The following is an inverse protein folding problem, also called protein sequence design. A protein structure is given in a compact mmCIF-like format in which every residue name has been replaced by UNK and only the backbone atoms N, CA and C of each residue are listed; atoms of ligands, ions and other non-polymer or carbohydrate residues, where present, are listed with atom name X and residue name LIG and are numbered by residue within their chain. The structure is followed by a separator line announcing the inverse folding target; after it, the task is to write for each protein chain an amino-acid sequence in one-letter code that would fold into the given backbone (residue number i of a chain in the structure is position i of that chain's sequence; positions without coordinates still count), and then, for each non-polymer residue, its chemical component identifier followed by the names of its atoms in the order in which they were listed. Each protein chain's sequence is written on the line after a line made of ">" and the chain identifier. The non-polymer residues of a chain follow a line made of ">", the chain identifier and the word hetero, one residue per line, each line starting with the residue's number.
data_IF_332960352146
#
_entry.id   IF_332960352146
#
_cell.length_a   1.000
_cell.length_b   1.000
_cell.length_c   1.000
_cell.angle_alpha   90.00
_cell.angle_beta   90.00
_cell.angle_gamma   90.00
#
_symmetry.space_group_name_H-M   'P 1'
#
loop_
_entity.id
_entity.type
_entity.pdbx_description
1 polymer ?
#
# COMPACT_ATOMS: atom_id res chain seq x y z
N UNK A 1 -16.81 2.67 14.48
CA UNK A 1 -16.26 1.99 13.30
C UNK A 1 -17.01 0.65 12.92
N UNK A 2 -17.05 0.64 11.65
CA UNK A 2 -17.57 -1.08 11.76
C UNK A 2 -16.19 -1.87 11.13
N UNK A 3 -16.02 -2.87 11.05
CA UNK A 3 -15.03 -4.11 10.53
C UNK A 3 -15.93 -4.58 9.70
N UNK A 4 -14.24 -4.41 8.73
CA UNK A 4 -14.82 -5.19 6.99
C UNK A 4 -14.07 -6.09 6.96
N UNK A 5 -12.93 -6.14 7.84
CA UNK A 5 -12.04 -7.74 7.69
C UNK A 5 -11.77 -7.96 8.73
N UNK A 6 -10.86 -9.11 9.51
CA UNK A 6 -11.07 -9.80 10.52
C UNK A 6 -9.72 -10.74 10.25
N UNK A 7 -8.42 -10.83 10.87
CA UNK A 7 -7.95 -12.21 10.33
C UNK A 7 -7.17 -12.07 11.76
N UNK A 8 -6.87 -13.61 12.08
CA UNK A 8 -5.93 -13.56 13.09
C UNK A 8 -5.19 -15.35 13.01
N UNK A 9 -4.07 -15.53 13.34
CA UNK A 9 -3.52 -16.92 13.01
C UNK A 9 -3.13 -17.23 11.51
N UNK A 10 -3.29 -16.18 10.57
CA UNK A 10 -3.17 -16.42 8.89
C UNK A 10 -1.90 -16.67 8.27
N UNK A 11 -1.57 -17.57 8.41
CA UNK A 11 -0.05 -17.91 7.44
C UNK A 11 -0.53 -18.80 5.94
N UNK A 12 0.60 -17.90 5.14
CA UNK A 12 0.80 -18.88 3.49
C UNK A 12 2.32 -18.71 3.44
N UNK A 13 2.37 -20.28 3.08
CA UNK A 13 3.59 -21.10 2.60
C UNK A 13 3.24 -21.37 0.90
N UNK A 14 4.13 -21.01 0.33
CA UNK A 14 4.72 -21.81 -0.59
C UNK A 14 5.68 -23.15 -0.73
N UNK A 15 5.20 -24.22 -1.11
CA UNK A 15 5.99 -25.52 -0.76
C UNK A 15 6.70 -25.30 0.72
N UNK A 16 7.54 -25.47 1.19
CA UNK A 16 8.72 -25.19 2.37
C UNK A 16 8.46 -23.78 2.96
N UNK A 17 8.36 -23.29 1.87
CA UNK A 17 9.00 -21.50 2.05
C UNK A 17 7.15 -20.67 2.93
N UNK A 18 7.45 -20.22 3.84
CA UNK A 18 6.83 -19.46 4.51
C UNK A 18 6.96 -17.63 4.13
N UNK A 19 5.88 -17.16 3.61
CA UNK A 19 5.95 -16.11 3.24
C UNK A 19 4.85 -15.04 3.53
N UNK A 20 3.96 -15.59 3.98
CA UNK A 20 3.03 -14.58 4.97
C UNK A 20 2.58 -14.95 6.28
N UNK A 21 3.22 -14.31 7.57
CA UNK A 21 2.31 -14.87 9.04
C UNK A 21 1.93 -13.67 9.66
N UNK A 22 0.59 -13.70 9.81
CA UNK A 22 -0.23 -12.65 10.28
C UNK A 22 -0.82 -12.67 11.63
N UNK A 23 -0.43 -12.45 13.13
CA UNK A 23 -0.83 -12.77 14.35
C UNK A 23 -2.13 -12.25 13.90
N UNK A 24 -2.54 -10.96 13.97
CA UNK A 24 -3.83 -10.34 13.89
C UNK A 24 -3.45 -9.18 12.98
N UNK A 25 -4.96 -8.74 11.96
CA UNK A 25 -5.05 -7.72 11.63
C UNK A 25 -6.85 -7.18 11.42
N UNK A 26 -6.92 -6.25 11.98
CA UNK A 26 -8.34 -5.87 11.26
C UNK A 26 -8.42 -4.46 10.29
N UNK A 27 -9.56 -4.34 9.37
CA UNK A 27 -9.62 -3.48 8.63
C UNK A 27 -11.07 -3.09 8.92
N UNK A 28 -11.16 -1.57 8.68
CA UNK A 28 -12.26 -0.29 9.49
C UNK A 28 -13.25 -0.12 8.26
N UNK A 29 -14.43 0.15 7.93
CA UNK A 29 -14.71 1.11 6.90
C UNK A 29 -14.40 2.24 7.04
N UNK A 30 -14.38 2.55 5.70
CA UNK A 30 -14.50 4.06 4.83
C UNK A 30 -12.73 4.59 5.02
N UNK A 31 -12.23 3.38 5.85
CA UNK A 31 -10.44 4.11 5.62
C UNK A 31 -10.15 3.66 4.49
N UNK A 32 -8.26 4.67 3.83
CA UNK A 32 -7.71 4.37 2.88
C UNK A 32 -6.18 3.82 4.24
N UNK A 33 -6.02 2.58 3.87
CA UNK A 33 -4.97 1.56 4.13
C UNK A 33 -3.47 1.75 3.45
N UNK A 34 -2.37 2.49 4.07
CA UNK A 34 -1.38 1.75 3.29
C UNK A 34 -1.37 0.33 3.90
N UNK A 35 -0.98 -0.54 2.53
CA UNK A 35 0.33 -1.74 2.66
C UNK A 35 1.50 -1.12 1.61
N UNK A 36 2.46 -0.91 3.29
CA UNK A 36 3.73 -1.17 2.73
C UNK A 36 4.80 -1.63 3.12
N UNK A 37 6.27 -1.86 2.53
CA UNK A 37 7.36 -3.01 2.55
C UNK A 37 7.93 -2.67 1.47
N UNK A 38 9.13 -3.99 1.63
CA UNK A 38 10.32 -4.21 0.88
C UNK A 38 9.51 -5.09 -0.25
N UNK A 39 10.41 -5.33 -1.71
CA UNK A 39 9.98 -6.54 -2.55
C UNK A 39 10.01 -8.03 -1.78
N UNK A 40 9.02 -8.29 -1.96
CA UNK A 40 9.39 -10.16 -1.72
C UNK A 40 8.29 -10.12 0.16
N UNK A 41 8.01 -8.86 0.61
CA UNK A 41 7.61 -8.90 2.03
C UNK A 41 6.40 -9.71 2.01
N UNK A 42 5.49 -9.63 1.32
CA UNK A 42 4.24 -10.46 1.27
C UNK A 42 2.75 -9.70 0.69
N UNK A 43 3.33 -7.98 0.25
CA UNK A 43 1.92 -7.48 0.68
C UNK A 43 0.94 -8.03 -0.63
N UNK A 44 1.40 -8.18 -1.89
CA UNK A 44 0.52 -8.77 -3.01
C UNK A 44 -0.31 -10.61 -2.46
N UNK A 45 0.82 -11.23 -1.93
CA UNK A 45 -0.23 -11.96 -0.80
C UNK A 45 -1.04 -11.96 0.19
N UNK A 46 -1.12 -11.19 0.84
CA UNK A 46 -1.53 -10.38 1.20
C UNK A 46 -2.80 -10.14 1.18
N UNK A 47 -3.02 -9.16 0.09
CA UNK A 47 -3.78 -8.29 -0.70
C UNK A 47 -4.80 -9.63 -1.16
N UNK A 48 -3.79 -10.97 -1.76
CA UNK A 48 -5.19 -12.19 -3.09
C UNK A 48 -6.05 -12.70 -1.57
N UNK A 49 -5.27 -12.76 -0.51
CA UNK A 49 -5.49 -13.93 0.91
C UNK A 49 -7.01 -13.34 1.48
N UNK A 50 -7.22 -11.74 1.00
CA UNK A 50 -8.06 -10.84 2.11
C UNK A 50 -9.09 -10.73 0.35
N UNK A 51 -8.48 -10.96 -0.40
CA UNK A 51 -9.69 -10.45 -1.66
C UNK A 51 -10.26 -12.16 -2.07
N UNK A 52 -10.12 -13.18 -1.21
CA UNK A 52 -10.17 -14.64 -1.90
C UNK A 52 -9.97 -14.97 -2.87
N UNK A 53 -8.87 -14.29 -3.04
CA UNK A 53 -8.04 -15.23 -4.56
C UNK A 53 -7.30 -16.40 -3.99
N UNK A 54 -6.91 -16.11 -2.88
CA UNK A 54 -5.54 -17.06 -2.15
C UNK A 54 -5.97 -18.12 -0.67
N UNK A 55 -6.33 -18.99 -0.81
CA UNK A 55 -6.54 -19.82 0.39
C UNK A 55 -5.32 -19.77 1.42
N UNK A 56 -5.13 -19.68 2.58
CA UNK A 56 -4.48 -19.55 3.40
C UNK A 56 -3.83 -20.55 3.66
N UNK A 57 -2.61 -21.52 4.25
CA UNK A 57 -1.84 -22.59 4.50
C UNK A 57 -2.63 -22.71 5.68
N UNK A 58 -2.75 -21.63 6.63
CA UNK A 58 -3.12 -21.79 8.13
C UNK A 58 -4.30 -20.55 8.57
N UNK A 59 -4.82 -20.52 9.09
CA UNK A 59 -6.00 -19.99 10.34
C UNK A 59 -6.59 -19.92 10.92
N UNK A 60 -6.57 -19.21 11.81
CA UNK A 60 -7.94 -19.10 13.12
C UNK A 60 -9.31 -18.41 12.65
N UNK A 61 -8.96 -17.57 12.23
CA UNK A 61 -9.87 -16.46 11.71
C UNK A 61 -9.86 -15.63 10.46
N UNK A 62 -10.68 -15.53 9.17
CA UNK A 62 -10.19 -15.19 7.88
C UNK A 62 -11.74 -14.61 7.84
N UNK A 63 -12.20 -13.43 7.67
CA UNK A 63 -13.68 -12.80 7.85
C UNK A 63 -13.53 -11.91 6.86
N UNK A 64 -14.28 -11.48 6.02
CA UNK A 64 -14.13 -10.27 5.24
C UNK A 64 -15.25 -10.20 4.67
N UNK A 65 -15.94 -8.65 4.59
CA UNK A 65 -17.17 -7.49 4.45
C UNK A 65 -18.24 -9.18 4.94
N UNK A 66 -18.02 -9.31 6.30
CA UNK A 66 -18.88 -10.68 6.87
C UNK A 66 -19.52 -11.98 6.22
N UNK A 67 -18.17 -12.55 5.79
CA UNK A 67 -17.82 -13.76 5.24
C UNK A 67 -16.45 -14.67 5.90
N UNK A 68 -16.99 -16.00 6.17
CA UNK A 68 -15.76 -16.09 6.79
C UNK A 68 -15.01 -17.02 5.73
N UNK A 69 -14.17 -16.47 5.06
CA UNK A 69 -13.61 -17.40 3.72
C UNK A 69 -12.84 -18.76 3.87
N UNK A 70 -12.90 -19.29 5.21
CA UNK A 70 -12.04 -20.37 5.70
C UNK A 70 -13.39 -21.91 5.58
N UNK A 71 -14.84 -21.43 5.21
CA UNK A 71 -15.30 -22.40 4.79
C UNK A 71 -15.72 -21.56 3.28
N UNK A 72 -16.00 -22.59 2.57
CA UNK A 72 -16.56 -22.94 1.38
C UNK A 72 -18.58 -21.80 1.13
N UNK A 73 -17.90 -20.37 0.51
CA UNK A 73 -19.24 -20.42 0.14
C UNK A 73 -20.32 -20.61 -0.58
N UNK A 74 -21.71 -20.91 -0.58
CA UNK A 74 -22.51 -20.70 -1.85
C UNK A 74 -22.59 -20.35 -2.33
N UNK A 75 -22.61 -20.57 -4.06
CA UNK A 75 -22.19 -20.19 -5.35
C UNK A 75 -22.79 -18.37 -5.55
N UNK A 76 -24.04 -18.60 -5.20
CA UNK A 76 -25.14 -17.34 -5.22
C UNK A 76 -24.50 -16.03 -3.78
N UNK A 77 -24.26 -16.56 -2.65
CA UNK A 77 -23.61 -16.03 -1.80
C UNK A 77 -22.16 -15.34 -2.09
N UNK A 78 -21.12 -16.29 -2.97
CA UNK A 78 -19.91 -16.41 -3.21
C UNK A 78 -19.95 -15.04 -4.10
N UNK A 79 -21.06 -15.19 -5.68
CA UNK A 79 -20.81 -14.21 -6.23
C UNK A 79 -21.67 -12.68 -5.95
N UNK A 80 -22.61 -12.64 -5.02
CA UNK A 80 -22.63 -11.71 -4.31
C UNK A 80 -21.92 -10.79 -3.45
N UNK A 81 -20.69 -11.88 -2.74
CA UNK A 81 -20.03 -11.36 -1.92
C UNK A 81 -19.00 -10.80 -2.67
N UNK A 82 -18.42 -11.25 -4.13
CA UNK A 82 -17.27 -10.97 -4.93
C UNK A 82 -17.66 -9.36 -5.82
N UNK A 83 -18.80 -9.42 -5.96
CA UNK A 83 -19.71 -7.96 -6.02
C UNK A 83 -18.60 -6.79 -5.15
N UNK A 84 -19.04 -7.13 -4.01
CA UNK A 84 -18.61 -5.80 -2.72
C UNK A 84 -16.86 -5.58 -3.14
N UNK A 85 -16.12 -6.38 -3.73
CA UNK A 85 -14.76 -6.22 -4.11
C UNK A 85 -14.68 -5.34 -4.92
N UNK A 86 -13.97 -4.86 -4.90
CA UNK A 86 -12.73 -4.18 -6.41
C UNK A 86 -11.68 -4.58 -6.00
N UNK A 87 -10.96 -4.76 -7.68
CA UNK A 87 -9.13 -4.73 -7.46
C UNK A 87 -8.72 -3.83 -9.03
N UNK A 88 -7.75 -3.52 -8.81
CA UNK A 88 -7.06 -2.59 -9.91
C UNK A 88 -5.97 -2.41 -9.66
N UNK A 89 -5.20 -3.10 -10.02
CA UNK A 89 -3.34 -3.65 -10.70
C UNK A 89 -2.91 -3.36 -12.09
N UNK A 90 -1.84 -2.66 -11.65
CA UNK A 90 -1.07 -2.37 -13.05
C UNK A 90 -0.87 -3.43 -13.50
N UNK A 91 -1.52 -4.68 -13.32
CA UNK A 91 -1.38 -5.80 -14.16
C UNK A 91 -2.84 -6.41 -14.28
N UNK A 92 -4.06 -5.26 -14.47
CA UNK A 92 -5.09 -5.54 -14.98
C UNK A 92 -5.53 -4.81 -16.07
N UNK A 93 -5.18 -5.86 -17.18
CA UNK A 93 -5.35 -5.73 -18.42
C UNK A 93 -7.01 -4.93 -18.64
N UNK A 94 -6.79 -3.67 -19.06
CA UNK A 94 -7.69 -2.62 -20.35
C UNK A 94 -7.59 -3.58 -21.98
N UNK A 95 -9.22 -3.32 -22.29
CA UNK A 95 -8.84 -3.77 -23.88
C UNK A 95 -9.00 -2.68 -24.23
N UNK A 96 -7.71 -2.94 -24.98
CA UNK A 96 -7.21 -1.30 -25.81
C UNK A 96 -8.49 -0.82 -26.56
N UNK A 97 -8.80 -1.88 -27.55
CA UNK A 97 -9.77 -1.64 -28.57
C UNK A 97 -10.89 -1.77 -27.91
N UNK A 98 -11.65 -2.04 -26.53
CA UNK A 98 -12.33 -1.09 -26.60
C UNK A 98 -12.69 0.53 -26.00
N UNK A 99 -14.16 0.95 -26.33
CA UNK A 99 -13.85 2.16 -25.95
C UNK A 99 -14.00 2.10 -23.90
N UNK A 100 -13.82 3.39 -23.55
CA UNK A 100 -14.13 3.59 -21.89
C UNK A 100 -15.09 3.13 -21.38
N UNK A 101 -16.44 3.22 -22.01
CA UNK A 101 -17.42 2.38 -21.55
C UNK A 101 -17.71 1.15 -22.17
N UNK A 102 -17.28 0.48 -23.17
CA UNK A 102 -16.97 -1.09 -23.20
C UNK A 102 -16.22 -1.66 -22.38
N UNK A 103 -15.80 -1.30 -21.84
CA UNK A 103 -14.20 -1.73 -20.86
C UNK A 103 -15.21 -2.33 -19.26
N UNK A 104 -16.23 -1.39 -19.32
CA UNK A 104 -16.98 -0.91 -17.86
C UNK A 104 -18.21 -1.83 -17.76
N UNK A 105 -18.51 -1.92 -19.64
CA UNK A 105 -20.13 -2.94 -19.56
C UNK A 105 -19.60 -4.40 -19.77
N UNK A 106 -18.07 -4.85 -19.78
CA UNK A 106 -17.63 -5.97 -20.46
C UNK A 106 -17.64 -6.44 -18.67
N UNK A 107 -17.35 -5.79 -17.46
CA UNK A 107 -17.14 -6.07 -16.09
C UNK A 107 -18.77 -6.08 -15.07
N UNK A 108 -19.45 -5.26 -16.09
CA UNK A 108 -20.51 -5.81 -15.62
C UNK A 108 -21.54 -6.68 -15.88
N UNK A 109 -21.25 -7.19 -17.07
CA UNK A 109 -21.44 -8.60 -18.15
C UNK A 109 -21.19 -9.66 -17.23
N UNK A 110 -20.25 -9.60 -16.76
CA UNK A 110 -19.06 -10.17 -16.46
C UNK A 110 -19.54 -10.83 -14.64
N UNK A 111 -19.67 -9.81 -13.84
CA UNK A 111 -20.26 -9.83 -13.02
C UNK A 111 -21.70 -10.06 -12.62
N UNK A 112 -22.56 -10.33 -13.74
CA UNK A 112 -23.99 -10.36 -13.70
C UNK A 112 -24.79 -9.54 -13.58
N UNK A 113 -24.01 -7.82 -13.48
CA UNK A 113 -25.04 -7.01 -13.02
C UNK A 113 -26.42 -6.77 -14.02
N UNK A 114 -27.36 -6.62 -13.37
CA UNK A 114 -28.80 -6.50 -14.26
C UNK A 114 -28.76 -5.50 -15.12
N UNK A 115 -29.49 -5.83 -16.46
CA UNK A 115 -29.01 -4.89 -17.71
C UNK A 115 -29.51 -3.28 -16.98
N UNK A 116 -30.79 -3.18 -16.34
CA UNK A 116 -31.21 -2.11 -15.83
C UNK A 116 -30.47 -0.60 -14.79
N UNK A 117 -29.41 -2.07 -14.56
CA UNK A 117 -28.81 -1.01 -13.38
C UNK A 117 -27.17 -0.61 -14.42
N UNK A 118 -26.87 -1.07 -15.04
CA UNK A 118 -25.22 -0.88 -16.04
C UNK A 118 -25.20 0.51 -16.00
N UNK A 119 -26.27 1.01 -17.16
CA UNK A 119 -25.77 2.81 -17.43
C UNK A 119 -26.07 3.30 -16.32
N UNK A 120 -26.53 3.16 -15.01
CA UNK A 120 -26.19 4.01 -13.86
C UNK A 120 -25.04 3.66 -13.31
N UNK A 121 -24.57 2.76 -13.01
CA UNK A 121 -23.01 2.02 -12.33
C UNK A 121 -22.20 2.40 -13.26
N UNK A 122 -22.04 2.36 -14.65
CA UNK A 122 -21.00 2.68 -15.16
C UNK A 122 -21.19 4.45 -15.18
N UNK A 123 -21.77 5.31 -15.66
CA UNK A 123 -21.34 6.26 -15.39
C UNK A 123 -20.99 7.19 -13.93
N UNK A 124 -21.68 6.54 -13.02
CA UNK A 124 -21.15 6.95 -11.77
C UNK A 124 -19.41 6.36 -11.67
N UNK A 125 -19.32 5.58 -12.14
CA UNK A 125 -17.86 4.87 -11.69
C UNK A 125 -17.38 6.12 -12.85
N UNK A 126 -17.41 6.04 -13.90
CA UNK A 126 -16.68 7.34 -14.66
C UNK A 126 -16.68 8.96 -14.09
N UNK A 127 -17.85 9.12 -13.49
CA UNK A 127 -17.89 10.68 -12.94
C UNK A 127 -16.99 10.36 -11.32
N UNK A 128 -16.91 9.42 -10.88
CA UNK A 128 -16.22 9.50 -9.64
C UNK A 128 -14.55 9.22 -10.21
N UNK A 129 -14.23 9.00 -10.97
CA UNK A 129 -13.06 8.52 -11.60
C UNK A 129 -12.35 9.57 -12.40
N UNK A 130 -13.19 10.64 -12.83
CA UNK A 130 -13.28 11.66 -13.80
C UNK A 130 -12.84 11.09 -14.99
N UNK A 131 -13.23 10.27 -15.82
CA UNK A 131 -12.98 9.98 -16.78
C UNK A 131 -14.45 9.52 -18.13
N UNK A 132 -15.61 10.54 -17.52
CA UNK A 132 -16.73 10.66 -17.66
C UNK A 132 -17.13 11.17 -19.56
N UNK A 133 -16.33 12.38 -19.78
CA UNK A 133 -15.45 13.06 -20.91
C UNK A 133 -15.05 12.24 -21.60
N UNK A 134 -14.64 11.30 -21.72
CA UNK A 134 -13.79 9.80 -22.86
C UNK A 134 -14.42 8.74 -23.03
N UNK A 135 -15.74 8.45 -21.88
CA UNK A 135 -16.48 7.49 -22.17
C UNK A 135 -16.40 6.77 -23.57
N UNK A 136 -16.16 7.71 -24.70
CA UNK A 136 -16.51 7.31 -26.32
C UNK A 136 -14.94 6.82 -26.75
N UNK A 137 -13.84 7.40 -25.81
CA UNK A 137 -12.38 7.27 -26.56
C UNK A 137 -12.15 5.62 -26.45
N UNK A 138 -11.68 4.76 -27.04
CA UNK A 138 -10.33 3.48 -27.13
C UNK A 138 -9.03 4.10 -26.20
N UNK A 139 -9.06 3.22 -25.48
CA UNK A 139 -8.70 2.85 -24.19
C UNK A 139 -7.17 3.02 -24.32
N UNK A 140 -6.68 2.20 -25.94
CA UNK A 140 -5.66 2.58 -25.99
C UNK A 140 -4.47 3.78 -26.56
N UNK A 141 -5.62 4.99 -26.78
CA UNK A 141 -5.28 6.06 -27.21
C UNK A 141 -5.50 7.30 -25.98
N UNK A 142 -5.61 6.42 -24.50
CA UNK A 142 -5.38 6.93 -24.09
C UNK A 142 -4.14 7.53 -22.70
N UNK A 143 -3.64 8.44 -22.58
CA UNK A 143 -2.32 8.23 -21.26
C UNK A 143 -2.53 7.79 -20.03
N UNK A 144 -1.05 7.22 -19.86
CA UNK A 144 -1.25 6.03 -18.39
C UNK A 144 -1.59 6.44 -17.49
N UNK A 145 -1.85 8.17 -17.12
CA UNK A 145 -2.69 8.32 -15.85
C UNK A 145 -4.54 8.25 -16.34
N UNK A 146 -4.77 8.36 -17.36
CA UNK A 146 -6.08 8.16 -17.73
C UNK A 146 -6.37 6.60 -17.47
N UNK A 147 -5.63 5.78 -18.36
CA UNK A 147 -6.20 4.19 -18.33
C UNK A 147 -6.08 4.48 -16.80
N UNK A 148 -4.84 4.42 -15.95
CA UNK A 148 -4.91 4.15 -14.65
C UNK A 148 -6.67 4.41 -13.78
N UNK A 149 -7.22 5.42 -14.36
CA UNK A 149 -8.31 6.49 -14.01
C UNK A 149 -9.30 4.99 -14.24
N UNK A 150 -9.10 4.19 -15.68
CA UNK A 150 -10.03 4.13 -16.63
C UNK A 150 -10.05 2.59 -15.43
N UNK A 151 -9.26 1.68 -15.23
CA UNK A 151 -8.86 0.60 -14.78
C UNK A 151 -9.91 0.94 -12.99
N UNK A 152 -9.51 1.92 -12.49
CA UNK A 152 -10.33 2.26 -11.06
C UNK A 152 -11.99 2.31 -11.53
N UNK A 153 -12.13 2.90 -12.23
CA UNK A 153 -13.49 2.94 -12.43
C UNK A 153 -14.26 1.58 -12.84
N UNK A 154 -13.04 0.74 -13.95
CA UNK A 154 -13.92 -0.61 -13.89
C UNK A 154 -13.47 -1.01 -12.14
N UNK A 155 -13.01 -1.19 -11.56
CA UNK A 155 -12.98 -1.76 -10.29
C UNK A 155 -14.28 -1.47 -9.61
N UNK A 156 -14.76 -0.27 -9.84
CA UNK A 156 -15.96 0.51 -9.08
C UNK A 156 -17.02 -0.05 -9.27
N UNK A 157 -17.17 -0.32 -10.99
CA UNK A 157 -18.78 -0.70 -11.41
C UNK A 157 -19.25 -1.33 -10.65
N UNK A 158 -18.83 -2.70 -10.24
CA UNK A 158 -19.67 -3.22 -8.87
C UNK A 158 -19.88 -2.52 -7.83
N UNK A 159 -20.26 -1.25 -7.25
CA UNK A 159 -20.11 -0.42 -6.18
C UNK A 159 -19.48 -1.77 -5.30
N UNK A 160 -18.40 -1.64 -5.11
CA UNK A 160 -17.69 -2.50 -3.81
C UNK A 160 -17.61 -1.74 -2.91
N UNK A 161 -17.62 -2.10 -1.30
CA UNK A 161 -17.39 -1.64 -0.35
C UNK A 161 -15.45 -1.50 0.07
N UNK A 162 -15.20 -2.62 -0.63
CA UNK A 162 -13.47 -2.38 -0.17
C UNK A 162 -13.04 -2.47 -1.73
N UNK A 163 -12.20 -2.24 -1.92
CA UNK A 163 -11.51 -1.99 -3.18
C UNK A 163 -9.69 -2.15 -3.01
N UNK A 164 -8.76 -2.26 -3.49
CA UNK A 164 -7.54 -3.32 -3.78
C UNK A 164 -6.77 -2.82 -4.96
N UNK A 165 -5.85 -1.29 -4.62
CA UNK A 165 -5.00 -0.59 -5.22
C UNK A 165 -4.25 -1.10 -5.22
N UNK A 166 -3.30 -1.92 -6.10
CA UNK A 166 -1.76 -2.48 -6.33
C UNK A 166 -1.02 -1.49 -7.05
N UNK A 167 -0.09 -0.34 -6.43
CA UNK A 167 0.67 0.17 -7.13
C UNK A 167 -0.16 1.32 -7.79
N UNK A 168 -1.34 1.91 -7.41
CA UNK A 168 -2.01 3.16 -8.56
C UNK A 168 -1.98 4.28 -9.06
N UNK A 169 -0.04 4.44 -8.78
CA UNK A 169 0.23 5.63 -9.54
C UNK A 169 1.84 5.74 -9.79
N UNK A 170 2.68 4.10 -9.73
CA UNK A 170 3.55 3.30 -10.24
C UNK A 170 3.82 4.13 -11.50
N UNK A 171 5.01 4.65 -12.10
CA UNK A 171 5.36 5.22 -13.26
C UNK A 171 4.68 5.93 -14.00
N UNK A 172 3.70 6.80 -12.95
CA UNK A 172 2.91 8.09 -13.59
C UNK A 172 3.66 9.23 -13.16
N UNK A 173 3.70 10.32 -13.95
CA UNK A 173 4.07 11.96 -13.75
C UNK A 173 3.31 12.66 -12.50
N UNK A 174 3.74 12.91 -11.95
CA UNK A 174 3.01 14.10 -10.50
C UNK A 174 1.99 14.38 -10.80
N UNK A 175 1.66 15.48 -11.70
CA UNK A 175 0.35 15.71 -12.53
C UNK A 175 -0.70 14.45 -12.73
N UNK A 176 -0.32 13.38 -13.02
CA UNK A 176 -1.02 11.90 -13.34
C UNK A 176 -1.49 11.54 -12.07
N UNK A 177 -0.26 11.60 -11.21
CA UNK A 177 -0.62 11.17 -9.64
C UNK A 177 -1.31 11.59 -9.11
N UNK A 178 -1.70 12.84 -9.05
CA UNK A 178 -2.16 13.75 -8.03
C UNK A 178 -4.06 13.85 -8.11
N UNK A 179 -3.56 13.21 -9.62
CA UNK A 179 -5.38 13.09 -10.53
C UNK A 179 -5.48 11.69 -9.75
N UNK A 180 -4.87 10.81 -9.53
CA UNK A 180 -5.20 9.74 -9.34
C UNK A 180 -5.18 9.74 -7.37
N UNK A 181 -4.47 10.90 -6.75
CA UNK A 181 -5.15 10.96 -5.66
C UNK A 181 -6.33 11.42 -5.30
N UNK A 182 -6.91 12.48 -5.92
CA UNK A 182 -8.27 12.94 -6.03
C UNK A 182 -9.26 11.85 -6.08
N UNK A 183 -8.93 10.68 -7.52
CA UNK A 183 -10.41 9.69 -7.45
C UNK A 183 -10.08 9.18 -5.94
N UNK A 184 -8.86 8.53 -5.66
CA UNK A 184 -8.91 7.82 -4.41
C UNK A 184 -9.80 8.26 -3.01
N UNK A 185 -9.53 10.16 -2.76
CA UNK A 185 -9.93 10.79 -2.00
C UNK A 185 -11.74 10.98 -2.16
N UNK A 186 -12.00 10.59 -3.28
CA UNK A 186 -13.48 10.68 -3.48
C UNK A 186 -14.05 9.33 -3.38
N UNK A 187 -13.36 8.16 -3.91
CA UNK A 187 -13.69 6.82 -3.03
C UNK A 187 -13.89 6.70 -1.93
N UNK A 188 -13.06 7.50 -0.74
CA UNK A 188 -12.82 7.40 0.96
C UNK A 188 -14.48 8.20 0.65
N UNK A 189 -14.78 9.38 0.40
CA UNK A 189 -15.88 10.43 0.81
C UNK A 189 -16.51 9.85 0.64
N UNK A 190 -16.84 8.82 -0.47
CA UNK A 190 -18.10 7.91 -0.61
C UNK A 190 -18.64 6.81 0.04
N UNK A 191 -17.81 6.24 1.31
CA UNK A 191 -17.72 5.27 2.07
C UNK A 191 -16.89 4.25 1.79
N UNK A 192 -16.18 3.88 0.66
CA UNK A 192 -15.53 2.66 -0.25
C UNK A 192 -14.36 2.94 1.16
N UNK A 193 -13.95 1.43 1.61
CA UNK A 193 -12.67 1.56 2.15
C UNK A 193 -11.50 1.13 0.99
N UNK A 194 -10.51 1.65 1.20
CA UNK A 194 -9.50 1.44 0.59
C UNK A 194 -7.76 0.92 0.93
N UNK A 195 -7.78 -0.35 0.34
CA UNK A 195 -6.34 -0.98 0.88
C UNK A 195 -5.55 -0.58 -0.30
N UNK A 196 -4.38 0.16 -0.19
CA UNK A 196 -3.59 0.14 -1.42
C UNK A 196 -1.73 -0.23 -1.21
N UNK A 197 -1.38 -1.18 -2.03
CA UNK A 197 -0.06 -1.01 -2.15
C UNK A 197 0.55 0.37 -2.52
N UNK A 198 1.70 0.52 -2.05
CA UNK A 198 2.71 1.53 -2.83
C UNK A 198 3.81 1.57 -1.53
N UNK A 199 4.66 1.92 -2.62
CA UNK A 199 6.34 2.59 -2.11
C UNK A 199 6.52 3.95 -2.07
N UNK A 200 5.92 4.44 -2.40
CA UNK A 200 5.69 6.20 -2.32
C UNK A 200 5.26 6.43 -1.36
N UNK A 201 6.05 6.99 -0.38
CA UNK A 201 5.93 7.74 0.77
C UNK A 201 4.65 9.23 0.70
N UNK A 202 5.41 9.56 -0.07
CA UNK A 202 4.08 10.83 -0.41
C UNK A 202 2.79 10.73 -0.63
N UNK A 203 2.30 9.53 -1.38
CA UNK A 203 1.00 8.68 -1.37
C UNK A 203 0.19 8.55 0.36
N UNK A 204 1.45 7.78 0.84
CA UNK A 204 1.15 7.53 2.36
C UNK A 204 0.78 8.77 3.09
N UNK A 205 1.58 9.71 3.07
CA UNK A 205 1.24 11.02 3.88
C UNK A 205 0.17 11.58 3.12
N UNK A 206 -0.07 12.02 2.26
CA UNK A 206 -1.50 12.66 1.85
C UNK A 206 -2.54 11.60 1.55
N UNK A 207 -3.07 10.20 1.62
CA UNK A 207 -4.06 9.75 1.41
C UNK A 207 -4.15 8.73 2.61
N UNK A 208 -3.18 8.36 3.39
CA UNK A 208 -4.04 7.39 4.19
C UNK A 208 -3.88 7.95 5.62
N UNK A 209 -4.95 7.00 5.76
CA UNK A 209 -5.21 7.28 7.71
C UNK A 209 -4.26 6.22 8.32
N UNK A 210 -3.63 5.31 7.89
CA UNK A 210 -3.43 4.01 8.23
C UNK A 210 -2.69 3.09 7.58
N UNK A 211 -1.35 3.12 7.82
CA UNK A 211 0.06 2.39 7.12
C UNK A 211 -0.34 0.92 8.02
N UNK A 212 0.21 -0.29 7.40
CA UNK A 212 0.38 -1.52 8.13
C UNK A 212 2.25 -1.75 6.82
N UNK A 213 3.25 -1.72 8.14
CA UNK A 213 4.27 -2.08 7.62
C UNK A 213 5.03 -3.11 7.17
N UNK A 214 4.62 -4.08 6.59
CA UNK A 214 4.78 -5.43 6.15
C UNK A 214 6.78 -5.81 5.74
N UNK A 215 7.46 -6.52 6.63
CA UNK A 215 8.51 -6.86 6.08
C UNK A 215 8.42 -8.64 6.74
N UNK A 216 9.37 -9.28 5.71
CA UNK A 216 9.39 -10.84 5.97
C UNK A 216 8.27 -11.75 6.53
N UNK A 217 7.10 -11.16 5.77
CA UNK A 217 6.01 -12.01 5.70
C UNK A 217 5.33 -11.19 7.27
N UNK A 218 5.64 -10.43 7.87
CA UNK A 218 5.00 -9.79 9.16
C UNK A 218 4.48 -8.52 9.33
N UNK A 219 3.54 -8.34 9.91
CA UNK A 219 3.38 -6.67 10.21
C UNK A 219 4.36 -6.00 11.33
N UNK A 220 4.90 -5.42 11.11
CA UNK A 220 5.71 -4.65 11.82
C UNK A 220 5.69 -3.41 12.41
N UNK A 221 4.72 -2.89 11.76
CA UNK A 221 4.01 -1.38 12.09
C UNK A 221 2.76 -1.60 11.91
N UNK A 222 1.69 -0.75 12.58
CA UNK A 222 0.57 -0.57 12.34
C UNK A 222 -0.02 0.60 12.66
N UNK A 223 -0.32 1.60 12.63
CA UNK A 223 -0.77 2.88 12.72
C UNK A 223 -0.86 4.13 12.12
N UNK A 224 -1.10 5.43 12.17
CA UNK A 224 -0.84 6.49 11.11
C UNK A 224 0.06 6.94 10.66
N UNK A 225 0.28 7.63 9.28
CA UNK A 225 1.59 8.39 9.26
C UNK A 225 2.40 9.02 10.08
N UNK A 226 1.71 10.33 10.77
CA UNK A 226 2.27 10.97 11.88
C UNK A 226 2.65 10.14 12.93
N UNK A 227 2.05 9.13 13.84
CA UNK A 227 2.47 7.89 14.71
C UNK A 227 3.71 7.27 14.03
N UNK A 228 4.16 6.60 13.01
CA UNK A 228 5.32 6.23 12.36
C UNK A 228 6.28 7.48 12.13
N UNK A 229 5.80 8.85 12.09
CA UNK A 229 7.21 9.48 11.48
C UNK A 229 7.64 9.60 12.79
N UNK A 230 6.95 10.00 14.31
CA UNK A 230 7.20 10.30 15.65
C UNK A 230 8.15 9.19 16.10
N UNK A 231 8.04 8.25 15.53
CA UNK A 231 8.87 6.62 15.42
C UNK A 231 9.97 6.99 15.14
N UNK A 232 10.31 8.00 14.05
CA UNK A 232 12.30 8.47 13.96
C UNK A 232 12.56 9.27 14.55
N UNK A 233 11.79 9.93 15.68
CA UNK A 233 12.12 11.03 16.73
C UNK A 233 11.71 12.71 15.31
N UNK A 234 12.29 13.60 15.97
CA UNK A 234 11.90 14.83 15.31
C UNK A 234 13.08 15.23 14.62
N UNK A 235 14.28 14.54 14.60
CA UNK A 235 15.83 14.86 13.75
C UNK A 235 16.06 13.74 13.91
N UNK A 236 16.39 14.00 12.44
CA UNK A 236 17.65 12.13 11.78
C UNK A 236 18.82 12.96 11.35
N UNK A 237 19.92 12.72 11.71
CA UNK A 237 21.19 13.07 10.95
C UNK A 237 21.91 12.04 10.10
N UNK A 238 22.53 12.50 9.02
CA UNK A 238 22.52 11.74 7.51
C UNK A 238 23.91 11.78 8.06
N UNK A 239 25.19 10.94 8.35
CA UNK A 239 26.15 10.97 8.25
C UNK A 239 27.26 10.32 6.78
N UNK A 240 28.07 10.71 6.07
CA UNK A 240 29.01 9.93 5.94
C UNK A 240 30.41 9.86 6.65
N UNK A 241 30.59 8.33 6.52
CA UNK A 241 31.30 7.94 7.30
C UNK A 241 32.62 6.90 6.78
N UNK A 242 33.80 7.27 6.41
CA UNK A 242 34.67 6.30 6.06
C UNK A 242 34.76 4.66 5.82
N UNK A 243 34.60 4.19 4.84
CA UNK A 243 34.17 2.61 5.20
C UNK A 243 34.87 1.91 6.28
N UNK A 244 36.45 2.48 6.56
CA UNK A 244 37.54 2.00 7.69
C UNK A 244 37.25 2.34 8.93
N UNK A 245 36.24 3.33 9.02
CA UNK A 245 35.86 3.81 9.95
C UNK A 245 34.46 3.45 10.61
N UNK A 246 33.74 2.80 9.76
CA UNK A 246 32.20 2.21 10.44
C UNK A 246 31.80 1.79 11.42
N UNK A 247 32.71 0.91 11.76
CA UNK A 247 32.48 0.17 13.11
C UNK A 247 32.64 0.74 14.05
N UNK A 248 33.97 1.46 14.29
CA UNK A 248 33.64 1.74 15.64
C UNK A 248 33.03 3.24 15.66
N UNK A 249 32.55 4.39 14.66
CA UNK A 249 31.47 5.27 15.27
C UNK A 249 30.07 4.62 14.56
N UNK A 250 29.65 3.61 14.07
CA UNK A 250 28.19 3.18 15.07
C UNK A 250 28.38 2.53 16.26
N UNK A 251 29.43 1.53 16.46
CA UNK A 251 29.54 1.27 17.98
C UNK A 251 29.44 2.57 18.92
N UNK A 252 29.95 3.67 18.73
CA UNK A 252 30.22 4.65 19.63
C UNK A 252 29.01 5.65 19.61
N UNK A 253 28.14 5.53 18.41
CA UNK A 253 26.73 6.19 18.13
C UNK A 253 25.41 5.43 18.97
N UNK A 254 25.75 3.80 19.05
CA UNK A 254 24.82 3.36 19.47
C UNK A 254 25.48 3.04 21.00
N UNK A 255 26.49 2.73 21.24
CA UNK A 255 26.62 2.63 23.16
C UNK A 255 26.93 3.49 23.75
N UNK A 256 27.47 4.11 23.64
CA UNK A 256 27.39 5.95 24.05
C UNK A 256 27.13 6.65 24.02
N UNK A 257 25.91 6.91 23.29
CA UNK A 257 24.88 7.91 22.73
C UNK A 257 23.10 7.02 23.14
N UNK A 258 23.54 5.99 22.83
CA UNK A 258 22.04 5.08 22.81
C UNK A 258 21.35 5.41 21.44
N UNK A 259 22.02 5.93 20.39
CA UNK A 259 21.80 6.68 19.18
C UNK A 259 20.89 5.08 18.85
N UNK A 260 20.30 5.19 17.39
CA UNK A 260 19.86 3.99 16.69
C UNK A 260 20.47 4.37 15.50
N UNK A 261 21.44 3.36 14.51
CA UNK A 261 21.76 3.40 13.61
C UNK A 261 21.55 2.87 12.30
N UNK A 262 21.46 3.13 10.63
CA UNK A 262 20.98 2.28 9.91
C UNK A 262 22.23 2.87 8.79
N UNK A 263 22.53 1.54 8.03
CA UNK A 263 23.56 1.89 7.21
C UNK A 263 22.45 1.93 6.24
N UNK A 264 22.21 3.05 5.22
CA UNK A 264 21.32 2.98 3.99
C UNK A 264 22.41 2.68 2.93
N UNK A 265 23.81 3.26 2.62
CA UNK A 265 24.43 2.87 1.58
C UNK A 265 25.76 2.56 2.06
N UNK A 266 26.32 1.17 1.54
CA UNK A 266 27.56 0.77 1.87
C UNK A 266 28.79 0.14 0.80
N UNK A 267 29.19 1.64 0.57
CA UNK A 267 30.25 1.73 -0.46
C UNK A 267 31.71 1.32 0.00
N UNK A 268 32.54 0.91 -0.73
CA UNK A 268 33.92 0.71 -1.19
C UNK A 268 35.10 1.90 0.17
N UNK A 269 34.48 3.02 -0.16
CA UNK A 269 35.00 4.27 0.17
C UNK A 269 34.32 5.02 1.65
N UNK A 270 33.06 5.02 1.22
CA UNK A 270 32.27 5.62 1.80
C UNK A 270 30.93 5.32 2.78
N UNK A 271 30.46 5.50 3.78
CA UNK A 271 29.20 4.70 3.92
C UNK A 271 27.96 5.59 4.28
N UNK A 272 26.98 5.37 3.75
CA UNK A 272 25.78 6.77 4.25
C UNK A 272 25.22 5.54 5.74
N UNK A 273 25.06 6.94 6.96
CA UNK A 273 24.96 6.42 7.82
C UNK A 273 23.53 7.04 8.42
N UNK A 274 22.59 6.54 8.60
CA UNK A 274 21.42 7.50 9.46
C UNK A 274 20.76 7.37 10.96
N UNK A 275 21.41 8.24 11.55
CA UNK A 275 21.18 8.32 13.38
C UNK A 275 20.64 9.01 13.83
N UNK A 276 19.10 8.44 14.64
CA UNK A 276 18.35 8.86 15.21
C UNK A 276 18.39 8.52 16.43
N UNK A 277 17.23 9.73 17.40
CA UNK A 277 17.22 9.78 18.65
C UNK A 277 19.09 10.56 19.27
N UNK A 278 19.63 11.18 18.54
CA UNK A 278 20.45 11.92 19.03
C UNK A 278 20.26 13.49 19.79
N UNK A 279 20.51 13.55 20.72
CA UNK A 279 20.15 14.93 21.75
C UNK A 279 20.69 15.95 21.43
N UNK A 280 21.94 15.80 21.11
CA UNK A 280 22.83 16.59 20.76
C UNK A 280 23.95 16.29 19.35
N UNK A 281 24.12 17.36 18.47
CA UNK A 281 25.09 17.03 17.19
C UNK A 281 26.74 17.39 17.50
N UNK A 282 27.12 18.11 18.76
CA UNK A 282 28.49 18.70 19.49
C UNK A 282 29.17 17.14 19.47
N UNK A 283 28.76 15.73 19.42
CA UNK A 283 29.79 15.35 19.69
C UNK A 283 29.78 14.25 18.11
N UNK A 284 29.46 14.74 16.94
CA UNK A 284 29.61 14.49 15.95
C UNK A 284 30.78 14.85 15.46
N UNK A 285 30.28 16.29 15.62
CA UNK A 285 31.19 17.73 15.37
C UNK A 285 32.83 16.90 16.30
N UNK A 286 33.19 16.82 17.26
CA UNK A 286 34.21 16.26 18.08
C UNK A 286 34.68 15.11 17.34
N UNK A 287 33.86 14.09 16.95
CA UNK A 287 34.01 12.83 16.08
C UNK A 287 34.54 13.12 14.63
N UNK A 288 34.58 14.76 14.10
CA UNK A 288 35.41 15.28 12.98
C UNK A 288 34.37 14.45 11.82
N UNK A 289 32.88 14.20 11.57
CA UNK A 289 32.21 13.35 10.74
C UNK A 289 31.53 14.68 10.19
N UNK A 290 31.42 14.46 8.97
CA UNK A 290 30.34 15.13 7.71
C UNK A 290 29.05 14.69 8.05
N UNK A 291 28.10 15.59 8.36
CA UNK A 291 26.59 15.69 8.69
C UNK A 291 25.68 16.39 7.86
N UNK A 292 24.57 15.81 7.63
CA UNK A 292 23.39 16.98 7.64
C UNK A 292 22.63 16.83 8.58
N UNK A 293 21.85 17.59 8.96
CA UNK A 293 20.52 17.70 9.89
C UNK A 293 19.60 17.81 9.45
N UNK A 294 18.38 17.18 9.56
CA UNK A 294 16.97 17.29 8.82
C UNK A 294 15.72 16.97 9.70
N UNK A 295 14.70 17.47 9.03
CA UNK A 295 13.59 16.76 9.87
C UNK A 295 13.64 15.02 9.73
N UNK A 296 12.51 14.61 10.62
CA UNK A 296 12.62 13.08 10.16
C UNK A 296 11.19 13.02 9.10
N UNK A 297 11.51 12.24 8.24
CA UNK A 297 10.54 11.46 7.20
C UNK A 297 9.91 10.08 7.82
N UNK A 298 8.56 10.05 7.25
CA UNK A 298 8.52 8.76 7.03
C UNK A 298 9.05 7.68 6.69
N UNK A 299 9.90 8.47 5.74
CA UNK A 299 10.97 6.73 5.36
C UNK A 299 11.71 6.65 6.17
N UNK A 300 11.78 7.27 7.21
CA UNK A 300 13.23 7.23 7.69
C UNK A 300 12.44 5.99 9.05
N UNK A 301 11.48 5.86 9.52
CA UNK A 301 10.69 5.00 10.17
C UNK A 301 10.81 3.78 9.13
N UNK A 302 10.59 3.66 8.11
CA UNK A 302 10.87 2.13 7.11
C UNK A 302 12.38 1.86 7.53
N UNK A 303 13.35 3.02 7.14
CA UNK A 303 14.95 2.07 7.60
C UNK A 303 15.05 1.82 8.82
N UNK A 304 14.52 2.22 10.02
CA UNK A 304 14.38 1.80 11.44
C UNK A 304 13.91 0.27 11.49
N UNK A 305 12.78 0.20 11.13
CA UNK A 305 11.56 -1.17 10.94
C UNK A 305 12.50 -2.17 10.30
N UNK A 306 12.80 -1.40 8.92
CA UNK A 306 13.03 -2.73 8.30
C UNK A 306 14.29 -3.61 8.08
N UNK A 307 15.16 -2.88 9.06
CA UNK A 307 16.64 -3.37 9.52
C UNK A 307 17.61 -2.98 7.93
N UNK A 308 18.75 -2.57 8.43
CA UNK A 308 19.66 -2.79 6.85
C UNK A 308 19.56 -4.42 6.54
N UNK A 309 19.54 -4.53 5.53
CA UNK A 309 19.86 -6.18 4.83
C UNK A 309 21.39 -6.08 4.89
#
# INVERSE_FOLDING_TARGET
>A
MTQIAALSGVDKAFGDRLVLSIDSLTLETGQVVALIGPNGAGKTTLLRIISGLWVPTRAQRLEVLGADLLKPLPRKKSKQWSQQLGFASNSSQLFGLLTVRENLEYVCRLYGIHKAQRAERINRSMELCNVADRSGDQVWTLSTGLKQRVNIARAMVTNPKLIFLDEPTSGLDPLAANDVYGVIRRLQNSGVTVLLSTHIMTEVNDLCDRVLFLSKGRIMADASPEQLRMRAGEVVYQLQVPTSQKQSVITRLNDELGARTVIRQDDEVEVDVLTFGLSNSNLLDQMGLTYTRRDAQLADTFWLLGGAE
#
